data_IF_129602392020
#
_entry.id   IF_129602392020
#
_cell.length_a   1.000
_cell.length_b   1.000
_cell.length_c   1.000
_cell.angle_alpha   90.00
_cell.angle_beta   90.00
_cell.angle_gamma   90.00
#
_symmetry.space_group_name_H-M   'P 1'
#
loop_
_entity.id
_entity.type
_entity.pdbx_description
1 polymer ?
#
# COMPACT_ATOMS: atom_id res chain seq x y z
N UNK A 1 7.79 -14.99 2.04
CA UNK A 1 6.93 -13.93 0.57
C UNK A 1 7.62 -12.54 1.40
N UNK A 2 7.33 -11.42 1.13
CA UNK A 2 6.70 -10.24 1.08
C UNK A 2 5.60 -10.12 2.20
N UNK A 3 5.98 -10.00 3.47
CA UNK A 3 4.95 -9.88 4.78
C UNK A 3 4.29 -8.72 4.70
N UNK A 4 3.08 -8.22 4.43
CA UNK A 4 1.85 -6.87 4.37
C UNK A 4 1.17 -7.08 5.51
N UNK A 5 1.28 -6.22 6.53
CA UNK A 5 0.03 -6.03 7.49
C UNK A 5 -1.33 -5.34 7.35
N UNK A 6 -2.59 -5.45 7.10
CA UNK A 6 -3.44 -4.69 7.06
C UNK A 6 -4.52 -4.55 7.98
N UNK A 7 -4.31 -3.38 8.57
CA UNK A 7 -5.56 -3.08 9.88
C UNK A 7 -6.92 -2.89 10.26
N UNK A 8 -7.66 -3.07 9.92
CA UNK A 8 -9.21 -2.58 9.83
C UNK A 8 -9.88 -1.83 10.87
N UNK A 9 -10.26 -0.72 11.09
CA UNK A 9 -9.99 0.29 12.21
C UNK A 9 -11.62 0.58 11.94
N UNK A 10 -12.62 -0.01 12.80
CA UNK A 10 -14.36 0.44 12.55
C UNK A 10 -14.36 1.83 13.65
N UNK A 11 -15.43 2.85 12.70
CA UNK A 11 -15.19 4.05 13.41
C UNK A 11 -16.38 3.70 14.16
N UNK A 12 -17.08 5.15 15.10
CA UNK A 12 -18.13 5.04 16.27
C UNK A 12 -18.98 4.17 15.25
N UNK A 13 -19.95 4.83 14.20
CA UNK A 13 -20.92 4.10 13.45
C UNK A 13 -20.94 3.06 12.96
N UNK A 14 -19.48 2.12 12.32
CA UNK A 14 -18.99 0.83 11.76
C UNK A 14 -19.57 -0.43 12.92
N UNK A 15 -20.39 -0.98 12.36
CA UNK A 15 -21.28 -1.94 13.17
C UNK A 15 -20.74 -3.15 13.17
N UNK A 16 -19.78 -3.99 11.67
CA UNK A 16 -19.10 -4.41 11.56
C UNK A 16 -17.65 -4.59 10.64
N UNK A 17 -17.20 -5.22 10.96
CA UNK A 17 -15.69 -5.56 10.02
C UNK A 17 -15.95 -7.02 10.03
N UNK A 18 -15.93 -7.51 8.33
CA UNK A 18 -16.25 -9.10 8.06
C UNK A 18 -14.84 -9.22 7.11
N UNK A 19 -14.15 -10.01 7.26
CA UNK A 19 -12.84 -10.79 6.89
C UNK A 19 -13.81 -11.90 5.94
N UNK A 20 -13.83 -11.71 4.80
CA UNK A 20 -14.02 -12.74 3.96
C UNK A 20 -13.21 -14.10 3.50
N UNK A 21 -11.96 -13.92 3.67
CA UNK A 21 -10.86 -15.09 3.23
C UNK A 21 -10.70 -15.97 4.63
N UNK A 22 -10.23 -17.17 4.24
CA UNK A 22 -9.56 -17.94 5.19
C UNK A 22 -8.09 -18.14 4.76
N UNK A 23 -7.43 -18.91 5.77
CA UNK A 23 -6.04 -19.16 6.20
C UNK A 23 -5.90 -19.70 4.47
N UNK A 24 -4.65 -19.70 4.36
CA UNK A 24 -3.96 -20.01 2.93
C UNK A 24 -4.52 -19.59 1.83
N UNK A 25 -5.98 -18.77 1.21
CA UNK A 25 -6.59 -17.85 0.54
C UNK A 25 -5.03 -17.56 -0.57
N UNK A 26 -5.56 -17.88 -2.13
CA UNK A 26 -4.97 -17.24 -2.84
C UNK A 26 -6.03 -16.04 -3.31
N UNK A 27 -5.18 -14.52 -3.29
CA UNK A 27 -6.32 -13.16 -3.41
C UNK A 27 -6.00 -12.84 -5.07
N UNK A 28 -6.05 -12.26 -5.98
CA UNK A 28 -5.39 -11.31 -7.01
C UNK A 28 -5.73 -9.70 -6.64
N UNK A 29 -4.57 -9.15 -6.98
CA UNK A 29 -5.02 -7.96 -7.31
C UNK A 29 -6.35 -7.22 -7.47
N UNK A 30 -6.41 -6.72 -6.62
CA UNK A 30 -7.57 -5.96 -6.44
C UNK A 30 -9.01 -6.41 -5.91
N UNK A 31 -9.09 -8.07 -5.59
CA UNK A 31 -9.84 -8.64 -5.27
C UNK A 31 -10.31 -7.96 -3.50
N UNK A 32 -11.76 -8.08 -3.31
CA UNK A 32 -12.17 -7.81 -2.21
C UNK A 32 -11.21 -8.88 -1.38
N UNK A 33 -10.84 -8.48 -0.23
CA UNK A 33 -10.78 -9.50 1.07
C UNK A 33 -11.69 -9.48 1.84
N UNK A 34 -12.41 -8.17 2.44
CA UNK A 34 -13.19 -8.05 3.54
C UNK A 34 -13.84 -6.58 3.63
N UNK A 35 -14.51 -6.29 4.03
CA UNK A 35 -15.41 -4.89 4.01
C UNK A 35 -15.92 -4.41 5.74
N UNK A 36 -15.72 -2.98 5.65
CA UNK A 36 -16.13 -2.59 6.97
C UNK A 36 -17.81 -1.60 6.49
N UNK A 37 -18.40 -1.64 7.47
CA UNK A 37 -19.68 -0.99 6.75
C UNK A 37 -19.55 0.01 7.80
N UNK A 38 -20.35 1.32 7.09
CA UNK A 38 -20.49 2.28 7.25
C UNK A 38 -19.39 3.32 8.39
N UNK A 39 -18.78 3.97 7.70
CA UNK A 39 -17.61 4.56 7.93
C UNK A 39 -16.03 4.13 8.49
N UNK A 40 -15.09 3.69 7.74
CA UNK A 40 -13.79 3.06 8.13
C UNK A 40 -12.67 3.60 8.49
N UNK A 41 -11.88 2.87 8.65
CA UNK A 41 -10.16 3.19 8.26
C UNK A 41 -9.68 2.08 8.08
N UNK A 42 -8.41 2.04 7.21
CA UNK A 42 -7.73 1.06 7.20
C UNK A 42 -6.36 1.33 7.21
N UNK A 43 -5.57 0.84 8.04
CA UNK A 43 -4.04 1.07 8.22
C UNK A 43 -3.32 0.07 7.23
N UNK A 44 -2.70 0.41 6.49
CA UNK A 44 -1.33 -0.44 5.86
C UNK A 44 0.42 -0.35 6.01
N UNK A 45 0.59 -1.28 6.76
CA UNK A 45 2.12 -1.17 6.53
C UNK A 45 2.69 -2.39 5.95
N UNK A 46 3.73 -1.48 5.48
CA UNK A 46 4.65 -1.60 4.11
C UNK A 46 6.25 -1.77 4.54
N UNK A 47 6.54 -2.97 4.47
CA UNK A 47 8.24 -2.62 4.06
C UNK A 47 8.64 -1.62 3.70
N UNK A 48 9.80 -1.28 4.32
CA UNK A 48 10.46 0.46 3.99
C UNK A 48 11.63 0.18 2.79
N UNK A 49 11.15 -1.36 1.77
CA UNK A 49 11.65 -1.30 0.75
C UNK A 49 10.49 -1.26 -0.42
N UNK A 50 9.14 -0.39 0.16
CA UNK A 50 8.28 -0.02 -0.92
C UNK A 50 8.22 1.43 -1.09
N UNK A 51 8.08 1.93 -2.46
CA UNK A 51 7.92 3.28 -2.97
C UNK A 51 6.28 3.80 -2.36
N UNK A 52 5.92 4.67 -1.59
CA UNK A 52 4.43 4.95 -1.76
C UNK A 52 4.23 5.64 -2.81
N UNK A 53 2.93 5.15 -3.42
CA UNK A 53 2.67 5.76 -4.85
C UNK A 53 1.05 7.30 -4.17
N UNK A 54 0.88 7.05 -3.10
CA UNK A 54 -0.11 8.22 -2.86
C UNK A 54 0.38 8.97 -1.86
N UNK A 55 -0.81 10.24 -2.29
CA UNK A 55 -0.49 11.51 -1.22
C UNK A 55 -1.49 11.50 -0.41
N UNK A 56 -1.03 12.25 0.81
CA UNK A 56 -2.07 12.54 2.05
C UNK A 56 -3.64 13.66 1.17
N UNK A 57 -4.94 12.96 2.03
CA UNK A 57 -5.96 13.81 1.34
C UNK A 57 -6.25 13.58 -0.43
N UNK A 58 -5.53 12.36 -0.79
CA UNK A 58 -5.93 11.85 -1.54
C UNK A 58 -7.09 11.06 -1.68
N UNK A 59 -8.31 11.15 -2.86
CA UNK A 59 -9.75 10.32 -2.70
C UNK A 59 -8.80 8.91 -3.41
N UNK A 60 -8.94 7.68 -2.65
CA UNK A 60 -8.61 6.43 -2.99
C UNK A 60 -10.37 5.42 -3.23
N UNK A 61 -9.80 4.54 -4.51
CA UNK A 61 -10.70 3.72 -4.74
C UNK A 61 -10.25 2.46 -4.32
N UNK A 62 -11.13 1.52 -3.69
CA UNK A 62 -11.01 0.38 -3.06
C UNK A 62 -11.01 -0.58 -4.21
N UNK A 63 -9.50 -1.27 -4.50
CA UNK A 63 -9.14 -2.63 -5.31
C UNK A 63 -8.64 -1.81 -6.61
N UNK A 64 -8.94 -0.80 -6.82
CA UNK A 64 -7.94 -0.03 -7.66
C UNK A 64 -6.24 0.80 -7.61
N UNK A 65 -7.01 1.94 -6.87
CA UNK A 65 -5.59 2.45 -6.40
C UNK A 65 -4.76 1.45 -5.38
N UNK A 66 -3.67 2.09 -6.54
CA UNK A 66 -1.97 1.52 -5.63
C UNK A 66 -1.34 2.22 -4.97
N UNK A 67 -1.19 1.47 -3.56
CA UNK A 67 -0.76 2.50 -2.76
C UNK A 67 0.38 2.05 -2.44
N UNK A 68 1.19 1.00 -3.43
CA UNK A 68 2.87 1.32 -3.38
C UNK A 68 3.45 -0.06 -4.24
N UNK A 69 4.60 0.33 -4.55
CA UNK A 69 5.18 -0.21 -5.56
C UNK A 69 6.46 -0.64 -4.93
N UNK A 70 6.39 -2.48 -4.99
CA UNK A 70 8.22 -2.72 -4.57
C UNK A 70 9.32 -2.31 -5.32
N UNK A 71 10.24 -1.63 -4.48
CA UNK A 71 11.16 -1.06 -5.19
C UNK A 71 11.94 -2.18 -5.70
N UNK A 72 11.67 -2.23 -7.29
CA UNK A 72 13.05 -3.26 -7.97
C UNK A 72 14.23 -2.73 -7.64
N UNK A 73 15.09 -3.62 -6.62
CA UNK A 73 16.76 -3.34 -7.28
C UNK A 73 17.32 -2.44 -9.32
N UNK A 74 16.70 -1.46 -8.72
CA UNK A 74 17.23 -0.82 -10.11
C UNK A 74 18.99 -0.56 -9.60
N UNK A 75 20.12 -0.99 -10.56
CA UNK A 75 21.22 -0.57 -10.14
C UNK A 75 21.35 0.70 -10.16
N UNK A 76 22.43 1.45 -9.20
CA UNK A 76 22.31 2.38 -8.57
C UNK A 76 23.52 3.10 -10.00
N UNK A 77 22.44 3.69 -11.01
CA UNK A 77 23.21 4.39 -11.95
C UNK A 77 23.81 5.72 -11.15
N UNK A 78 25.41 5.78 -10.94
CA UNK A 78 26.12 6.13 -10.46
C UNK A 78 26.38 7.83 -11.41
N UNK A 79 25.44 8.49 -11.23
CA UNK A 79 25.57 9.89 -12.33
C UNK A 79 27.15 10.51 -11.23
N UNK A 80 28.18 10.08 -12.36
CA UNK A 80 29.19 10.82 -11.99
C UNK A 80 28.74 12.20 -12.59
N UNK A 81 28.69 12.98 -11.50
CA UNK A 81 28.75 14.74 -11.67
C UNK A 81 30.48 15.03 -12.51
N UNK A 82 30.66 15.10 -13.53
CA UNK A 82 31.50 15.70 -13.96
C UNK A 82 31.55 16.94 -13.98
N UNK A 83 31.73 17.66 -12.73
CA UNK A 83 32.03 19.06 -12.66
C UNK A 83 33.36 19.57 -13.08
N UNK A 84 33.35 19.94 -14.01
CA UNK A 84 34.39 21.18 -15.11
C UNK A 84 34.47 21.86 -14.05
N UNK A 85 35.55 22.15 -14.21
CA UNK A 85 36.23 23.63 -13.18
C UNK A 85 35.73 24.69 -14.50
N UNK A 86 34.97 25.60 -13.48
CA UNK A 86 34.59 26.72 -14.19
C UNK A 86 35.59 27.88 -13.50
N UNK A 87 36.35 28.40 -14.07
CA UNK A 87 37.49 29.57 -13.41
C UNK A 87 38.11 29.69 -12.24
#
# INVERSE_FOLDING_TARGET
>A
GIEIVVVQISGLIARRIKCDLSESQIVKTGEKYGIIRFGSRVDVYLPLSYEVNVLEGQTMIGGETVLADALKKSEKKIIKKNVSPQK
#
